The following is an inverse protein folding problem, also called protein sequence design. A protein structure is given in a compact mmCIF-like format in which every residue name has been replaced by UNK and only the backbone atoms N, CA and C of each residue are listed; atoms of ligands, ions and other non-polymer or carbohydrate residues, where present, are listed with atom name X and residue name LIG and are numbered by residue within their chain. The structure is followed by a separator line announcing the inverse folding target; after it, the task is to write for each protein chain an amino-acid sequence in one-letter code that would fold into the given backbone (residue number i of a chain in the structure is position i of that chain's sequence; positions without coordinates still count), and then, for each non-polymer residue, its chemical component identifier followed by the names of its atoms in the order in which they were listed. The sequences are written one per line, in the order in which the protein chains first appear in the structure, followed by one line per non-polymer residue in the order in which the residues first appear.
data_IF_462290727897
#
_entry.id   IF_462290727897
#
_cell.length_a   1.000
_cell.length_b   1.000
_cell.length_c   1.000
_cell.angle_alpha   90.00
_cell.angle_beta   90.00
_cell.angle_gamma   90.00
#
_symmetry.space_group_name_H-M   'P 1'
#
loop_
_entity.id
_entity.type
_entity.pdbx_description
1 polymer ?
#
# COMPACT_ATOMS: atom_id res chain seq x y z
N UNK A 1 -20.55 6.07 34.78
CA UNK A 1 -20.49 5.20 33.15
C UNK A 1 -20.37 6.53 32.65
N UNK A 2 -19.28 6.59 31.99
CA UNK A 2 -18.86 7.39 30.85
C UNK A 2 -18.79 6.52 29.52
N UNK A 3 -19.23 6.19 28.91
CA UNK A 3 -18.56 5.17 27.49
C UNK A 3 -19.46 5.96 26.60
N UNK A 4 -18.27 6.90 26.24
CA UNK A 4 -18.38 7.53 24.69
C UNK A 4 -17.89 6.36 24.00
N UNK A 5 -18.42 5.63 23.07
CA UNK A 5 -18.09 4.69 22.13
C UNK A 5 -17.48 5.65 21.03
N UNK A 6 -15.81 5.47 21.14
CA UNK A 6 -15.38 6.13 20.46
C UNK A 6 -15.46 5.08 18.87
N UNK A 7 -16.80 5.50 18.02
CA UNK A 7 -16.55 4.83 16.70
C UNK A 7 -15.20 5.58 15.44
N UNK A 8 -14.11 4.84 15.80
CA UNK A 8 -13.54 4.83 14.77
C UNK A 8 -13.83 4.31 13.16
N UNK A 9 -15.10 4.07 13.03
CA UNK A 9 -15.63 3.32 11.74
C UNK A 9 -14.86 1.78 11.62
N UNK A 10 -15.63 1.68 10.42
CA UNK A 10 -15.14 -0.35 10.65
C UNK A 10 -13.97 -0.37 9.69
N UNK A 11 -13.85 -1.66 10.26
CA UNK A 11 -12.08 -2.41 9.70
C UNK A 11 -13.17 -3.35 8.59
N UNK A 12 -12.31 -3.12 6.81
CA UNK A 12 -12.32 -3.30 6.05
C UNK A 12 -11.44 -4.43 4.84
N UNK A 13 -11.98 -5.43 4.91
CA UNK A 13 -10.67 -6.32 4.04
C UNK A 13 -11.69 -6.97 2.62
N UNK A 14 -11.13 -6.69 1.56
CA UNK A 14 -12.14 -7.10 -0.01
C UNK A 14 -11.06 -7.56 -0.77
N UNK A 15 -10.94 -8.35 -1.44
CA UNK A 15 -10.26 -8.47 -2.81
C UNK A 15 -10.71 -7.74 -3.69
N UNK A 16 -12.12 -7.04 -4.05
CA UNK A 16 -12.88 -6.14 -4.65
C UNK A 16 -13.02 -4.79 -4.30
N UNK A 17 -11.72 -3.57 -4.03
CA UNK A 17 -11.91 -2.28 -3.70
C UNK A 17 -12.82 -1.57 -4.33
N UNK A 18 -13.32 -0.50 -4.19
CA UNK A 18 -14.23 0.22 -4.67
C UNK A 18 -13.52 1.19 -5.29
N UNK A 19 -14.13 1.96 -6.21
CA UNK A 19 -13.64 3.36 -6.60
C UNK A 19 -13.04 4.21 -5.57
N UNK A 20 -13.95 4.24 -4.61
CA UNK A 20 -13.56 5.54 -3.25
C UNK A 20 -13.03 4.64 -2.63
N UNK A 21 -12.44 3.74 -2.43
CA UNK A 21 -10.99 2.82 -1.57
C UNK A 21 -10.16 3.24 -2.25
N UNK A 22 -9.91 2.96 -3.43
CA UNK A 22 -8.47 3.50 -4.39
C UNK A 22 -8.64 4.75 -4.50
N UNK A 23 -9.17 5.69 -4.36
CA UNK A 23 -9.14 7.08 -4.35
C UNK A 23 -8.23 7.62 -3.52
N UNK A 24 -9.00 6.39 -2.50
CA UNK A 24 -8.38 7.26 -0.27
C UNK A 24 -6.63 6.78 -0.55
N UNK A 25 -7.11 5.44 -1.12
CA UNK A 25 -5.02 4.72 -1.12
C UNK A 25 -4.16 5.19 -1.91
N UNK A 26 -4.71 5.90 -3.17
CA UNK A 26 -3.65 6.77 -4.35
C UNK A 26 -3.55 8.14 -3.60
N UNK A 27 -4.11 8.82 -2.82
CA UNK A 27 -3.86 10.00 -1.89
C UNK A 27 -3.02 9.43 -0.67
N UNK A 28 -2.95 8.62 0.24
CA UNK A 28 -2.48 8.07 1.30
C UNK A 28 -1.21 8.06 0.86
N UNK A 29 -1.24 6.81 -0.24
CA UNK A 29 0.26 6.24 -0.38
C UNK A 29 0.90 7.11 -1.72
N UNK A 30 0.23 8.37 -2.23
CA UNK A 30 0.72 8.99 -3.40
C UNK A 30 1.33 8.43 -4.26
N UNK A 31 0.37 7.54 -4.90
CA UNK A 31 0.34 6.96 -6.36
C UNK A 31 -0.20 7.93 -7.34
N UNK A 32 0.62 7.92 -8.39
CA UNK A 32 0.30 8.39 -9.73
C UNK A 32 -1.09 8.42 -10.09
N UNK A 33 -2.47 9.37 -10.26
CA UNK A 33 -3.17 9.08 -10.47
C UNK A 33 -3.48 8.88 -12.00
N UNK A 34 -2.49 9.19 -12.80
CA UNK A 34 -2.30 8.91 -13.76
C UNK A 34 -2.23 7.52 -14.41
N UNK A 35 -1.81 6.55 -13.28
CA UNK A 35 -1.32 5.06 -13.51
C UNK A 35 -3.03 4.42 -13.51
N UNK A 36 -3.13 3.60 -14.53
CA UNK A 36 -4.02 2.54 -14.31
C UNK A 36 -3.59 1.44 -13.33
N UNK A 37 -4.26 0.80 -12.24
CA UNK A 37 -3.52 -0.29 -11.82
C UNK A 37 -4.78 -1.17 -11.75
N UNK A 38 -4.51 -2.45 -11.64
CA UNK A 38 -5.89 -3.73 -10.78
C UNK A 38 -5.33 -3.98 -9.66
N UNK A 39 -6.36 -3.48 -8.84
CA UNK A 39 -6.54 -3.95 -7.40
C UNK A 39 -6.64 -5.54 -7.22
N UNK A 40 -6.27 -5.94 -6.48
CA UNK A 40 -6.19 -7.63 -5.89
C UNK A 40 -6.40 -7.42 -4.36
N UNK A 41 -6.61 -6.30 -3.81
CA UNK A 41 -6.91 -6.61 -2.32
C UNK A 41 -6.36 -4.93 -1.65
N UNK A 42 -7.81 -5.19 -0.81
CA UNK A 42 -7.55 -3.92 0.31
C UNK A 42 -7.82 -4.18 1.97
N UNK A 43 -7.38 -3.53 2.87
CA UNK A 43 -7.49 -3.84 4.28
C UNK A 43 -7.68 -2.39 4.72
N UNK A 44 -8.12 -2.38 5.41
CA UNK A 44 -8.13 -0.48 6.34
C UNK A 44 -8.84 -1.70 7.62
N UNK A 45 -7.72 -1.38 8.64
CA UNK A 45 -8.14 -1.28 9.83
C UNK A 45 -8.35 0.42 10.81
N UNK A 46 -9.40 0.79 11.32
CA UNK A 46 -9.69 1.74 11.82
C UNK A 46 -9.34 1.97 13.48
N UNK A 47 -8.91 2.79 13.84
CA UNK A 47 -8.45 3.37 14.67
C UNK A 47 -8.36 4.69 15.67
N UNK A 48 -7.38 4.70 16.35
CA UNK A 48 -6.90 5.58 17.05
C UNK A 48 -5.77 6.11 15.58
N UNK A 49 -5.25 5.29 15.14
CA UNK A 49 -4.28 5.27 13.99
C UNK A 49 -4.93 4.70 13.21
N UNK A 50 -4.88 4.99 11.40
CA UNK A 50 -5.23 3.87 10.93
C UNK A 50 -3.95 3.06 9.96
N UNK A 51 -4.57 1.94 9.97
CA UNK A 51 -3.46 1.20 8.83
C UNK A 51 -4.20 0.45 7.72
N UNK A 52 -3.35 0.74 6.50
CA UNK A 52 -4.26 0.42 4.70
C UNK A 52 -2.77 -0.43 4.21
N UNK A 53 -3.55 -1.37 4.07
CA UNK A 53 -2.97 -2.19 2.56
C UNK A 53 -3.63 -1.87 1.47
N UNK A 54 -2.89 -1.89 0.11
CA UNK A 54 -3.24 -2.10 -1.13
C UNK A 54 -2.22 -3.23 -1.68
N UNK A 55 -2.93 -4.30 -2.49
CA UNK A 55 -1.97 -4.99 -3.29
C UNK A 55 -2.92 -4.94 -4.58
N UNK A 56 -2.20 -4.47 -5.74
CA UNK A 56 -2.61 -4.05 -7.41
C UNK A 56 -1.59 -4.50 -8.16
N UNK A 57 -2.23 -4.91 -9.27
CA UNK A 57 -0.64 -5.25 -10.57
C UNK A 57 -0.81 -3.88 -11.53
N UNK A 58 -0.11 -3.09 -12.22
CA UNK A 58 0.13 -2.12 -12.73
C UNK A 58 0.70 -2.52 -14.11
N UNK A 59 0.27 -2.41 -15.29
CA UNK A 59 0.63 -2.82 -16.59
C UNK A 59 2.13 -1.50 -17.20
N UNK A 60 3.08 -1.60 -16.09
CA UNK A 60 4.37 -0.94 -17.04
C UNK A 60 5.60 -2.13 -15.83
N UNK A 61 6.77 -1.65 -16.52
CA UNK A 61 7.84 -2.25 -15.32
C UNK A 61 8.71 -0.84 -14.86
N UNK A 62 8.50 0.19 -14.59
CA UNK A 62 9.13 1.62 -14.14
C UNK A 62 8.50 2.01 -13.34
N UNK A 63 8.88 1.81 -12.66
CA UNK A 63 8.37 2.19 -10.56
C UNK A 63 8.49 3.60 -10.63
N UNK A 64 9.30 4.46 -11.64
CA UNK A 64 9.48 6.25 -11.59
C UNK A 64 7.81 6.42 -11.68
N UNK A 65 7.12 5.79 -12.58
CA UNK A 65 5.52 6.45 -12.99
C UNK A 65 4.55 6.39 -11.94
N UNK A 66 5.14 5.13 -10.98
CA UNK A 66 4.18 4.63 -10.27
C UNK A 66 3.40 5.88 -9.02
N UNK A 67 4.41 6.29 -8.33
CA UNK A 67 4.62 6.75 -7.20
C UNK A 67 4.74 8.42 -7.76
N UNK A 68 4.10 9.59 -6.85
CA UNK A 68 4.30 10.78 -7.05
C UNK A 68 5.58 11.30 -6.32
N UNK A 69 6.54 11.93 -6.91
CA UNK A 69 7.82 12.40 -6.08
C UNK A 69 7.59 13.94 -6.42
N UNK A 70 7.57 14.49 -5.16
CA UNK A 70 8.33 14.13 -3.88
C UNK A 70 6.75 13.69 -3.10
N UNK A 71 6.22 12.67 -1.89
CA UNK A 71 7.53 12.39 -1.07
C UNK A 71 8.02 11.20 -1.21
N UNK A 72 7.80 10.64 -2.20
CA UNK A 72 8.31 9.25 -2.86
C UNK A 72 9.52 9.23 -3.62
N UNK A 73 10.76 8.82 -3.25
CA UNK A 73 11.75 8.55 -3.37
C UNK A 73 12.37 7.03 -4.10
N UNK A 74 12.01 6.94 -5.22
CA UNK A 74 11.85 5.11 -5.46
C UNK A 74 13.41 4.65 -5.15
N UNK A 75 14.38 5.73 -5.75
CA UNK A 75 16.01 5.47 -5.77
C UNK A 75 16.67 4.70 -4.35
N UNK A 76 15.48 4.75 -3.24
CA UNK A 76 15.80 4.41 -1.90
C UNK A 76 15.20 2.91 -1.60
N UNK A 77 14.72 2.39 -3.19
CA UNK A 77 14.20 1.15 -3.05
C UNK A 77 15.70 -0.11 -3.31
N UNK A 78 15.27 -0.79 -2.57
CA UNK A 78 16.41 -1.48 -2.63
C UNK A 78 16.00 -3.29 -2.84
N UNK A 79 16.73 -3.87 -3.04
CA UNK A 79 16.10 -5.81 -3.39
C UNK A 79 16.34 -6.06 -2.16
N UNK A 80 15.57 -7.62 -2.18
CA UNK A 80 15.44 -8.25 -0.99
C UNK A 80 14.92 -7.74 0.17
N UNK A 81 14.18 -6.35 -0.55
CA UNK A 81 13.21 -5.70 1.04
C UNK A 81 12.29 -6.85 1.56
N UNK A 82 11.85 -6.49 2.91
CA UNK A 82 11.10 -7.99 3.45
C UNK A 82 9.57 -6.81 4.35
N UNK A 83 8.61 -7.63 4.03
CA UNK A 83 7.42 -6.88 4.49
C UNK A 83 7.38 -7.57 5.69
N UNK A 84 7.95 -7.69 6.62
CA UNK A 84 7.72 -7.85 8.45
C UNK A 84 6.01 -7.50 8.78
N UNK A 85 5.50 -8.41 9.21
CA UNK A 85 4.35 -8.52 9.85
C UNK A 85 2.97 -7.78 9.16
N UNK A 86 2.52 -8.52 7.84
CA UNK A 86 1.26 -8.64 7.40
C UNK A 86 0.39 -9.24 8.10
N UNK A 87 -0.83 -8.82 7.71
CA UNK A 87 -2.41 -9.52 8.44
C UNK A 87 -2.24 -11.34 7.65
N UNK A 88 -3.02 -11.96 8.20
CA UNK A 88 -3.26 -13.58 7.61
C UNK A 88 -4.21 -13.18 7.35
N UNK A 89 -4.13 -12.50 5.78
CA UNK A 89 -5.07 -12.38 4.67
C UNK A 89 -3.85 -13.49 3.00
N UNK A 90 -5.67 -14.21 2.65
CA UNK A 90 -4.70 -14.99 1.91
C UNK A 90 -3.91 -14.63 0.09
N UNK A 91 -5.11 -12.86 0.41
CA UNK A 91 -4.53 -12.51 -0.66
C UNK A 91 -3.21 -11.35 -0.73
N UNK A 92 -2.88 -11.04 0.42
CA UNK A 92 -1.41 -10.34 1.32
C UNK A 92 -0.41 -11.54 1.17
N UNK A 93 0.14 -11.72 0.32
CA UNK A 93 0.92 -13.02 -0.17
C UNK A 93 2.43 -12.40 -0.51
N UNK A 94 3.08 -11.58 -0.05
CA UNK A 94 4.19 -10.80 -0.58
C UNK A 94 5.26 -12.15 -0.61
N UNK A 95 5.82 -12.46 -1.67
CA UNK A 95 6.81 -13.26 -1.60
C UNK A 95 8.06 -12.94 -0.32
N UNK A 96 8.68 -14.26 -0.09
CA UNK A 96 9.71 -14.16 0.98
C UNK A 96 11.04 -14.19 0.63
N UNK A 97 11.50 -13.68 -0.55
CA UNK A 97 12.54 -13.01 -2.09
C UNK A 97 12.01 -12.36 -3.08
N UNK A 98 13.33 -11.70 -3.08
CA UNK A 98 12.71 -11.24 -4.59
C UNK A 98 11.91 -9.61 -4.79
N UNK A 99 11.14 -9.47 -4.11
CA UNK A 99 10.71 -8.20 -3.52
C UNK A 99 12.23 -6.77 -3.51
N UNK A 100 11.25 -5.58 -4.36
CA UNK A 100 12.63 -4.54 -4.48
C UNK A 100 11.62 -3.71 -3.60
N UNK A 101 11.96 -2.89 -2.50
CA UNK A 101 11.04 -1.88 -1.84
C UNK A 101 11.52 -1.04 -0.81
N UNK A 102 11.40 0.06 -0.18
CA UNK A 102 11.91 0.54 0.68
C UNK A 102 10.73 1.26 1.55
N UNK A 103 11.15 1.67 2.66
CA UNK A 103 10.26 2.56 3.48
C UNK A 103 10.25 3.76 3.63
N UNK A 104 9.70 4.44 3.91
CA UNK A 104 9.36 5.94 3.48
C UNK A 104 8.53 6.54 5.21
N UNK A 105 9.21 7.59 5.97
CA UNK A 105 8.84 8.37 6.48
C UNK A 105 7.94 9.54 5.77
N UNK A 106 6.74 9.48 5.61
CA UNK A 106 6.42 10.74 5.44
C UNK A 106 5.54 11.97 6.54
N UNK A 107 5.31 12.86 5.34
CA UNK A 107 4.59 13.88 6.23
C UNK A 107 3.71 13.82 7.45
N UNK A 108 3.30 14.23 8.70
CA UNK A 108 2.49 13.97 9.91
C UNK A 108 2.05 12.61 10.41
N UNK A 109 3.61 12.30 10.55
CA UNK A 109 3.99 10.87 11.60
C UNK A 109 3.17 10.04 10.85
N UNK A 110 3.30 9.73 9.41
CA UNK A 110 2.64 8.52 8.54
C UNK A 110 4.24 8.07 8.44
N UNK A 111 4.22 6.55 8.06
CA UNK A 111 4.71 5.65 7.18
C UNK A 111 4.27 4.67 6.16
N UNK A 112 5.18 4.66 5.07
CA UNK A 112 4.60 3.49 4.31
C UNK A 112 5.79 2.42 4.14
N UNK A 113 5.32 1.23 3.66
CA UNK A 113 5.98 0.15 2.64
C UNK A 113 5.72 -0.20 1.78
N UNK A 114 6.69 0.16 1.00
CA UNK A 114 6.11 0.00 -0.91
C UNK A 114 7.77 -1.00 -1.54
N UNK A 115 6.57 -2.06 -2.17
CA UNK A 115 7.71 -3.20 -2.29
C UNK A 115 6.92 -3.60 -3.65
N UNK A 116 7.50 -4.28 -4.73
CA UNK A 116 7.48 -4.51 -6.20
C UNK A 116 7.97 -5.96 -6.60
N UNK A 117 7.24 -7.05 -7.07
CA UNK A 117 7.82 -7.77 -8.23
C UNK A 117 7.63 -7.37 -9.57
N UNK A 118 8.50 -7.54 -10.25
CA UNK A 118 8.74 -7.36 -11.81
C UNK A 118 7.86 -9.19 -12.60
N UNK A 119 7.25 -9.06 -12.65
CA UNK A 119 6.33 -10.08 -13.21
C UNK A 119 6.81 -10.64 -14.55
N UNK A 120 7.94 -9.90 -15.21
CA UNK A 120 8.32 -10.53 -16.23
C UNK A 120 7.55 -10.31 -17.52
N UNK A 121 6.57 -9.93 -17.92
CA UNK A 121 5.47 -9.69 -19.10
C UNK A 121 4.96 -8.24 -19.20
N UNK A 122 6.06 -7.13 -18.33
CA UNK A 122 5.76 -5.55 -18.22
C UNK A 122 5.20 -5.35 -17.77
N UNK A 123 4.39 -5.92 -16.68
CA UNK A 123 3.72 -5.57 -15.21
C UNK A 123 4.42 -5.85 -13.77
N UNK A 124 3.94 -4.73 -13.45
CA UNK A 124 4.75 -4.99 -11.52
C UNK A 124 3.89 -5.81 -10.66
N UNK A 125 3.70 -6.64 -9.64
CA UNK A 125 3.18 -6.64 -8.49
C UNK A 125 3.57 -5.25 -7.66
N UNK A 126 2.60 -4.97 -6.87
CA UNK A 126 3.01 -4.23 -5.85
C UNK A 126 1.99 -4.17 -4.46
N UNK A 127 3.08 -4.21 -3.57
CA UNK A 127 2.67 -3.79 -2.37
C UNK A 127 2.72 -2.84 -1.53
N UNK A 128 1.76 -2.27 -0.79
CA UNK A 128 2.21 -1.18 0.06
C UNK A 128 1.04 -1.44 1.17
N UNK A 129 2.00 -1.08 2.07
CA UNK A 129 1.36 -0.85 3.49
C UNK A 129 1.49 1.01 3.68
N UNK A 130 0.44 1.32 4.71
CA UNK A 130 0.43 2.49 5.00
C UNK A 130 -0.47 3.09 6.45
N UNK A 131 0.44 3.79 7.36
CA UNK A 131 -0.16 3.96 8.56
C UNK A 131 0.10 5.44 9.27
N UNK A 132 -0.45 5.90 10.13
CA UNK A 132 -0.55 6.78 10.60
C UNK A 132 0.03 6.68 12.10
N UNK A 133 0.54 7.07 13.16
CA UNK A 133 0.99 6.85 15.10
C UNK A 133 0.78 8.00 15.29
#
# INVERSE_FOLDING_TARGET
MLGGCLDFGPNISTTKPTAEQVKFCRSVMYLNPQVIIEPQGFQLISGIDRYVLLKFVVPTSDINQLFLSPPVDVLLMRPNFDFSGGPNEPWWDPPSSGLIGAHYELPYVKFMNAAYIDNGDGTLTVYVQWNET
#
